data_IF_186133033587
#
_entry.id   IF_186133033587
#
_cell.length_a   1.000
_cell.length_b   1.000
_cell.length_c   1.000
_cell.angle_alpha   90.00
_cell.angle_beta   90.00
_cell.angle_gamma   90.00
#
_symmetry.space_group_name_H-M   'P 1'
#
loop_
_entity.id
_entity.type
_entity.pdbx_description
1 polymer ?
#
# COMPACT_ATOMS: atom_id res chain seq x y z
N UNK A 1 8.88 -14.18 7.35
CA UNK A 1 8.73 -13.46 8.26
C UNK A 1 7.72 -12.21 7.63
N UNK A 2 7.46 -11.97 8.38
CA UNK A 2 5.98 -10.73 8.42
C UNK A 2 6.85 -9.17 8.69
N UNK A 3 7.44 -8.35 7.33
CA UNK A 3 7.71 -7.07 8.00
C UNK A 3 7.05 -5.86 7.27
N UNK A 4 5.92 -5.91 7.55
CA UNK A 4 5.49 -4.95 7.08
C UNK A 4 5.71 -3.37 6.97
N UNK A 5 6.81 -3.52 6.16
CA UNK A 5 8.03 -2.01 6.38
C UNK A 5 7.97 -1.02 4.62
N UNK A 6 7.55 -1.84 4.06
CA UNK A 6 7.62 -1.37 2.58
C UNK A 6 7.01 0.11 2.27
N UNK A 7 5.86 0.11 2.67
CA UNK A 7 4.93 1.24 2.87
C UNK A 7 5.84 2.70 3.73
N UNK A 8 5.73 2.32 4.91
CA UNK A 8 7.01 3.17 5.66
C UNK A 8 8.25 3.81 4.80
N UNK A 9 8.99 3.00 4.28
CA UNK A 9 10.14 3.13 3.35
C UNK A 9 9.80 3.79 1.96
N UNK A 10 8.71 3.43 1.33
CA UNK A 10 7.62 4.35 0.41
C UNK A 10 7.45 6.45 0.60
N UNK A 11 6.81 5.76 1.99
CA UNK A 11 6.71 7.27 2.63
C UNK A 11 8.15 7.94 3.07
N UNK A 12 9.07 7.11 3.29
CA UNK A 12 10.22 8.11 3.76
C UNK A 12 10.73 9.13 1.93
N UNK A 13 10.71 7.24 1.50
CA UNK A 13 11.44 8.25 -0.12
C UNK A 13 9.99 9.28 -0.71
N UNK A 14 8.92 9.14 -0.64
CA UNK A 14 8.32 10.22 -1.17
C UNK A 14 8.17 11.94 -0.47
N UNK A 15 8.66 11.64 0.83
CA UNK A 15 9.20 12.93 1.42
C UNK A 15 10.27 13.17 1.34
N UNK A 16 11.45 12.66 0.57
CA UNK A 16 12.70 12.63 0.11
C UNK A 16 13.64 12.45 1.43
N UNK A 17 13.38 11.91 2.48
CA UNK A 17 13.89 11.40 3.63
C UNK A 17 14.56 10.24 3.46
N UNK A 18 15.89 10.13 2.32
CA UNK A 18 16.41 8.93 2.20
C UNK A 18 17.10 8.22 3.46
N UNK A 19 17.60 9.02 3.89
CA UNK A 19 18.33 8.71 5.06
C UNK A 19 17.29 7.88 6.33
N UNK A 20 16.17 8.14 6.23
CA UNK A 20 14.71 7.70 7.59
C UNK A 20 14.53 6.48 6.46
N UNK A 21 14.59 6.34 5.17
CA UNK A 21 13.94 5.17 4.02
C UNK A 21 15.37 3.87 4.41
N UNK A 22 16.58 4.42 4.26
CA UNK A 22 17.16 3.58 4.32
C UNK A 22 17.83 2.83 5.84
N UNK A 23 17.28 3.83 7.31
CA UNK A 23 17.40 2.93 8.84
C UNK A 23 15.98 2.21 9.17
N UNK A 24 15.00 2.44 8.25
CA UNK A 24 13.58 1.83 8.33
C UNK A 24 13.62 0.62 7.58
N UNK A 25 14.58 0.36 6.29
CA UNK A 25 14.86 -0.61 5.46
C UNK A 25 16.15 -1.63 6.02
N UNK A 26 17.04 -1.31 6.90
CA UNK A 26 17.96 -2.16 7.31
C UNK A 26 17.56 -2.28 8.93
N UNK A 27 17.04 -1.34 9.54
CA UNK A 27 16.94 -1.19 11.25
C UNK A 27 15.95 -1.36 11.82
N UNK A 28 14.46 -1.25 10.99
CA UNK A 28 13.17 -1.99 11.59
C UNK A 28 13.14 -2.83 12.10
N UNK A 29 13.13 -3.45 13.54
CA UNK A 29 12.97 -4.89 13.78
C UNK A 29 11.69 -4.93 13.73
N UNK A 30 10.93 -6.24 13.58
CA UNK A 30 9.60 -6.76 13.87
C UNK A 30 9.43 -8.38 14.75
N UNK A 31 8.91 -8.06 15.65
CA UNK A 31 8.49 -9.11 16.60
C UNK A 31 8.83 -10.45 15.90
N UNK A 32 8.19 -11.17 14.89
CA UNK A 32 8.02 -11.87 14.49
C UNK A 32 9.40 -12.48 13.70
N UNK A 33 10.75 -11.75 13.51
CA UNK A 33 11.93 -11.66 13.28
C UNK A 33 12.41 -12.59 14.29
N UNK A 34 13.94 -13.60 14.25
CA UNK A 34 14.94 -14.35 15.35
C UNK A 34 15.39 -13.05 16.00
N UNK A 35 15.77 -13.32 17.50
CA UNK A 35 15.81 -12.34 18.09
C UNK A 35 17.34 -11.41 17.92
N UNK A 36 18.16 -12.54 17.06
CA UNK A 36 19.62 -11.97 16.47
C UNK A 36 19.52 -10.79 15.01
N UNK A 37 18.21 -11.42 14.69
CA UNK A 37 18.05 -10.51 13.32
C UNK A 37 17.17 -8.87 14.21
N UNK A 38 16.58 -9.26 15.51
CA UNK A 38 15.80 -7.85 16.04
C UNK A 38 16.97 -7.31 16.71
N UNK A 39 18.17 -7.59 17.17
CA UNK A 39 19.29 -7.17 17.75
C UNK A 39 20.04 -6.05 17.28
N UNK A 40 20.04 -6.99 15.73
CA UNK A 40 21.10 -6.29 14.65
C UNK A 40 20.56 -5.48 13.93
N UNK A 41 19.47 -5.25 13.84
CA UNK A 41 18.01 -4.04 13.15
C UNK A 41 18.45 -3.48 14.05
N UNK A 42 18.04 -3.15 15.55
CA UNK A 42 17.92 -2.15 16.32
C UNK A 42 19.55 -1.58 16.41
N UNK A 43 20.72 -2.41 16.73
CA UNK A 43 21.57 -1.65 16.51
C UNK A 43 21.86 -0.55 15.57
N UNK A 44 22.45 -1.54 14.72
CA UNK A 44 21.82 -0.53 13.56
C UNK A 44 20.75 0.54 13.41
N UNK A 45 19.72 1.02 14.18
CA UNK A 45 19.25 2.23 14.20
C UNK A 45 19.65 2.99 15.15
N UNK A 46 20.02 2.63 16.21
CA UNK A 46 20.63 3.50 17.18
C UNK A 46 22.10 3.95 16.71
N UNK A 47 22.88 3.43 16.02
CA UNK A 47 24.21 3.66 15.78
C UNK A 47 24.28 4.64 14.28
N UNK A 48 23.76 3.89 13.70
CA UNK A 48 23.98 4.43 11.80
C UNK A 48 25.13 3.50 11.62
N UNK A 49 26.09 2.78 12.35
CA UNK A 49 27.26 2.09 12.13
C UNK A 49 27.06 0.99 11.05
N UNK A 50 27.65 1.47 9.53
CA UNK A 50 26.92 0.31 8.39
C UNK A 50 28.17 -0.60 8.65
N UNK A 51 29.20 -0.28 9.08
CA UNK A 51 30.06 -1.58 9.31
C UNK A 51 29.65 -2.71 9.91
N UNK A 52 29.14 -2.27 11.14
CA UNK A 52 28.94 -3.20 12.36
C UNK A 52 27.36 -3.91 11.97
N UNK A 53 26.86 -2.97 11.16
CA UNK A 53 25.86 -3.93 10.43
C UNK A 53 26.09 -5.36 9.40
N UNK A 54 27.24 -4.70 8.93
CA UNK A 54 28.09 -5.99 7.75
C UNK A 54 28.06 -7.04 8.76
N UNK A 55 29.00 -7.37 10.01
CA UNK A 55 29.04 -8.15 11.32
C UNK A 55 27.96 -9.01 11.21
N UNK A 56 26.94 -8.20 11.98
CA UNK A 56 25.53 -8.61 13.02
C UNK A 56 24.40 -9.01 11.91
N UNK A 57 23.85 -8.64 10.55
CA UNK A 57 22.85 -9.12 9.48
C UNK A 57 23.07 -10.43 8.70
N UNK A 58 22.66 -11.32 9.00
CA UNK A 58 22.66 -12.84 8.35
C UNK A 58 22.75 -12.29 6.86
N UNK A 59 23.24 -13.15 6.53
CA UNK A 59 24.16 -13.50 4.70
C UNK A 59 22.66 -13.62 4.10
N UNK A 60 21.70 -13.88 4.58
CA UNK A 60 20.57 -14.07 4.24
C UNK A 60 19.96 -12.97 3.30
N UNK A 61 20.20 -12.37 4.10
CA UNK A 61 19.50 -10.53 3.82
C UNK A 61 20.44 -9.46 2.95
N UNK A 62 20.29 -9.96 1.98
CA UNK A 62 21.12 -9.41 0.70
C UNK A 62 20.97 -8.18 0.66
N UNK A 63 19.67 -7.35 0.62
CA UNK A 63 19.58 -6.23 0.05
C UNK A 63 20.05 -5.33 1.50
N UNK A 64 19.59 -5.69 2.61
CA UNK A 64 19.87 -4.96 3.46
C UNK A 64 21.86 -4.63 3.69
N UNK A 65 22.55 -5.90 3.86
CA UNK A 65 23.56 -6.03 3.47
C UNK A 65 23.85 -5.06 1.96
N UNK A 66 23.64 -5.20 0.57
CA UNK A 66 24.31 -4.34 -0.77
C UNK A 66 23.99 -2.63 -0.01
N UNK A 67 23.30 -2.27 0.86
CA UNK A 67 22.40 -1.10 0.86
C UNK A 67 23.73 -0.89 2.40
N UNK A 68 24.02 -1.53 3.39
CA UNK A 68 24.84 -1.21 4.30
C UNK A 68 26.18 -1.29 3.68
N UNK A 69 26.89 -2.55 2.58
CA UNK A 69 28.20 -2.57 2.42
C UNK A 69 28.17 -0.82 1.42
N UNK A 70 27.19 -0.60 0.59
CA UNK A 70 27.27 0.85 -0.16
C UNK A 70 27.70 1.98 0.77
N UNK A 71 26.94 2.17 2.07
CA UNK A 71 26.82 3.24 3.53
C UNK A 71 28.84 3.48 3.77
N UNK A 72 29.05 1.53 4.02
CA UNK A 72 30.11 1.72 4.44
C UNK A 72 31.22 2.30 4.01
N UNK A 73 31.39 2.29 2.16
CA UNK A 73 32.00 2.74 1.40
C UNK A 73 31.60 4.37 0.93
N UNK A 74 30.84 5.02 1.10
CA UNK A 74 30.47 5.90 0.91
C UNK A 74 29.68 6.83 2.05
N UNK A 75 30.30 7.20 3.14
CA UNK A 75 29.39 7.45 4.15
C UNK A 75 28.32 8.74 3.92
N UNK A 76 26.95 8.88 4.68
CA UNK A 76 26.36 9.43 4.04
C UNK A 76 25.26 9.76 2.53
N UNK A 77 25.72 8.71 1.85
CA UNK A 77 24.94 8.35 0.71
C UNK A 77 24.59 7.78 0.70
N UNK A 78 23.06 7.82 1.31
CA UNK A 78 21.62 7.54 0.85
C UNK A 78 20.44 6.92 0.23
N UNK A 79 20.97 8.02 -0.65
CA UNK A 79 20.34 7.84 -2.12
C UNK A 79 21.25 6.83 -3.21
N UNK A 80 22.33 6.89 -3.10
CA UNK A 80 23.24 6.02 -3.85
C UNK A 80 22.98 4.46 -2.81
N UNK A 81 22.71 4.28 -1.60
CA UNK A 81 22.38 2.96 -0.82
C UNK A 81 21.15 2.14 -1.37
N UNK A 82 19.88 3.50 -1.46
CA UNK A 82 18.74 2.87 -1.86
C UNK A 82 19.12 2.35 -3.55
N UNK A 83 19.50 3.06 -4.28
CA UNK A 83 20.13 2.66 -5.54
C UNK A 83 20.55 1.62 -6.02
N UNK A 84 21.21 0.80 -4.83
CA UNK A 84 21.69 -0.62 -5.24
C UNK A 84 20.78 -1.74 -5.05
N UNK A 85 19.41 -1.29 -4.93
CA UNK A 85 17.96 -1.97 -4.79
C UNK A 85 17.59 -2.29 -6.05
N UNK A 86 17.50 -3.37 -7.14
CA UNK A 86 16.80 -3.90 -8.18
C UNK A 86 15.63 -2.39 -8.36
N UNK A 87 15.35 -2.17 -9.68
CA UNK A 87 14.35 -0.99 -10.15
C UNK A 87 12.59 -1.25 -9.10
N UNK A 88 12.77 -2.60 -9.63
CA UNK A 88 11.72 -2.68 -9.34
C UNK A 88 11.07 -3.25 -7.90
N UNK A 89 12.07 -3.19 -7.01
CA UNK A 89 11.98 -3.61 -5.49
C UNK A 89 11.90 -1.71 -4.95
N UNK A 90 13.04 -0.82 -5.44
CA UNK A 90 12.30 0.56 -5.21
C UNK A 90 11.21 0.86 -5.57
N UNK A 91 10.68 1.05 -7.06
CA UNK A 91 9.70 1.39 -7.10
C UNK A 91 8.00 0.57 -6.61
N UNK A 92 8.51 -0.56 -5.62
CA UNK A 92 7.68 -1.24 -5.32
C UNK A 92 7.21 -0.45 -3.70
N UNK A 93 8.15 0.51 -3.40
CA UNK A 93 8.36 0.56 -1.93
C UNK A 93 7.26 2.29 -2.23
N UNK A 94 6.97 2.95 -3.03
CA UNK A 94 6.02 3.83 -3.16
C UNK A 94 5.03 3.55 -3.23
N UNK A 95 4.65 2.60 -4.44
CA UNK A 95 3.48 1.73 -4.21
C UNK A 95 2.76 1.05 -2.76
N UNK A 96 3.32 0.46 -2.20
CA UNK A 96 3.32 0.18 -0.92
C UNK A 96 2.58 1.49 -0.24
N UNK A 97 3.03 2.00 -0.13
CA UNK A 97 2.49 3.19 0.09
C UNK A 97 1.14 4.16 -0.14
N UNK A 98 1.47 4.21 -1.77
CA UNK A 98 0.08 4.18 -2.06
C UNK A 98 -1.28 3.24 -1.66
N UNK A 99 -0.62 2.02 -1.70
CA UNK A 99 -1.93 0.71 -1.18
C UNK A 99 -2.20 1.25 0.17
N UNK A 100 -1.05 1.48 1.42
CA UNK A 100 -1.32 2.51 2.55
C UNK A 100 -2.48 3.39 2.43
N UNK A 101 -2.30 4.13 1.44
CA UNK A 101 -3.27 5.60 1.13
C UNK A 101 -4.62 5.01 0.95
N UNK A 102 -4.57 4.17 -0.20
CA UNK A 102 -5.83 3.53 -0.53
C UNK A 102 -6.79 2.68 0.73
N UNK A 103 -6.01 1.78 1.67
CA UNK A 103 -6.82 1.01 2.27
C UNK A 103 -6.82 2.73 3.79
N UNK A 104 -6.77 2.93 4.37
CA UNK A 104 -6.77 3.98 5.04
C UNK A 104 -7.72 5.21 4.70
N UNK A 105 -8.17 5.47 3.48
CA UNK A 105 -9.10 6.04 2.97
C UNK A 105 -10.24 5.10 2.51
N UNK A 106 -10.13 3.76 2.19
CA UNK A 106 -11.48 3.24 2.17
C UNK A 106 -12.00 2.89 3.90
N UNK A 107 -10.90 2.59 4.72
CA UNK A 107 -11.23 2.41 6.01
C UNK A 107 -12.07 3.69 6.78
N UNK A 108 -12.01 4.86 6.27
CA UNK A 108 -12.44 6.23 6.58
C UNK A 108 -13.84 6.61 5.83
N UNK A 109 -14.03 6.08 4.48
CA UNK A 109 -15.12 5.98 3.95
C UNK A 109 -16.28 5.19 4.92
N UNK A 110 -15.69 4.00 5.30
CA UNK A 110 -16.78 3.07 6.05
C UNK A 110 -17.17 3.61 7.59
N UNK A 111 -16.24 4.32 7.99
CA UNK A 111 -16.13 4.99 9.33
C UNK A 111 -17.10 6.14 9.59
N UNK A 112 -17.28 6.78 7.85
CA UNK A 112 -18.44 7.82 7.97
C UNK A 112 -19.70 7.33 7.55
N UNK A 113 -19.72 6.51 7.31
CA UNK A 113 -21.35 5.50 7.25
C UNK A 113 -21.44 5.84 5.56
N UNK A 114 -20.73 5.85 4.82
CA UNK A 114 -20.58 5.64 3.25
C UNK A 114 -20.52 4.79 2.59
N UNK A 115 -21.54 3.69 1.83
CA UNK A 115 -21.64 2.63 1.39
C UNK A 115 -20.58 2.27 0.49
N UNK A 116 -20.06 0.83 0.00
CA UNK A 116 -19.27 0.35 -0.82
C UNK A 116 -19.84 0.30 -2.43
N UNK A 117 -21.05 0.09 -2.07
CA UNK A 117 -22.03 -0.53 -3.07
C UNK A 117 -23.30 0.39 -3.60
N UNK A 118 -23.40 1.30 -2.95
CA UNK A 118 -24.49 2.21 -2.92
C UNK A 118 -23.73 3.70 -3.14
N UNK A 119 -24.26 4.35 -4.23
CA UNK A 119 -23.34 5.20 -5.04
C UNK A 119 -23.83 6.42 -4.30
N UNK A 120 -22.72 7.78 -3.80
CA UNK A 120 -23.06 9.04 -3.86
C UNK A 120 -22.38 9.83 -4.98
N UNK A 121 -23.44 11.58 -4.53
CA UNK A 121 -22.90 12.49 -5.69
C UNK A 121 -21.20 12.68 -5.62
N UNK A 122 -20.13 12.68 -6.33
CA UNK A 122 -19.31 12.69 -5.88
C UNK A 122 -18.23 11.54 -6.41
N UNK A 123 -18.85 10.54 -5.95
CA UNK A 123 -18.04 9.07 -6.12
C UNK A 123 -18.20 8.25 -7.48
N UNK A 124 -16.40 8.48 -7.66
CA UNK A 124 -15.85 7.61 -8.72
C UNK A 124 -16.75 6.21 -9.19
N UNK A 125 -16.72 6.38 -10.50
CA UNK A 125 -17.23 4.64 -10.61
C UNK A 125 -16.12 4.45 -12.23
N UNK A 126 -15.83 3.13 -11.96
CA UNK A 126 -14.85 2.11 -12.12
C UNK A 126 -15.81 0.63 -13.38
N UNK A 127 -16.30 1.31 -14.41
CA UNK A 127 -16.78 0.29 -15.22
C UNK A 127 -15.39 -1.25 -15.62
N UNK A 128 -16.21 -2.33 -15.80
CA UNK A 128 -15.47 -3.45 -16.28
C UNK A 128 -14.87 -3.41 -17.40
N UNK A 129 -15.04 -2.09 -18.44
CA UNK A 129 -14.55 -2.07 -20.28
C UNK A 129 -13.00 -0.48 -19.71
N UNK A 130 -12.99 -0.66 -17.99
CA UNK A 130 -11.84 0.29 -18.32
C UNK A 130 -12.47 1.75 -17.75
N UNK A 131 -13.90 2.23 -18.44
CA UNK A 131 -14.42 3.19 -18.58
C UNK A 131 -14.73 4.04 -17.19
N UNK A 132 -14.10 5.19 -16.82
CA UNK A 132 -14.38 5.93 -16.04
C UNK A 132 -15.78 6.95 -16.03
N UNK A 133 -16.37 7.52 -14.86
CA UNK A 133 -17.56 8.14 -14.67
C UNK A 133 -17.56 8.87 -13.00
N UNK A 134 -18.19 9.90 -12.87
CA UNK A 134 -18.34 10.42 -12.03
C UNK A 134 -19.78 10.65 -11.56
N UNK A 135 -20.30 9.98 -10.19
CA UNK A 135 -21.66 10.46 -9.73
C UNK A 135 -22.08 11.58 -10.03
N UNK A 136 -22.80 12.11 -10.28
CA UNK A 136 -23.75 13.20 -10.51
C UNK A 136 -25.50 13.07 -9.84
N UNK A 137 -26.36 14.38 -9.38
CA UNK A 137 -27.08 14.22 -9.41
C UNK A 137 -28.24 13.57 -10.26
N UNK A 138 -27.75 13.63 -11.40
CA UNK A 138 -28.16 13.30 -12.72
C UNK A 138 -28.46 11.84 -13.15
N UNK A 139 -27.54 11.27 -12.91
CA UNK A 139 -26.87 10.08 -13.14
C UNK A 139 -26.73 9.15 -11.64
N UNK A 140 -27.31 9.41 -10.70
CA UNK A 140 -26.73 8.79 -9.17
C UNK A 140 -27.68 7.55 -9.59
N UNK A 141 -29.05 7.40 -9.63
CA UNK A 141 -30.08 6.30 -9.82
C UNK A 141 -29.65 5.42 -11.28
N UNK A 142 -29.02 6.39 -12.29
CA UNK A 142 -28.15 4.97 -13.22
C UNK A 142 -27.25 4.20 -12.90
N UNK A 143 -26.41 5.18 -12.04
CA UNK A 143 -25.14 4.18 -11.61
C UNK A 143 -25.56 3.17 -10.32
N UNK A 144 -26.84 3.49 -9.27
CA UNK A 144 -26.54 2.48 -9.19
C UNK A 144 -27.39 1.01 -9.67
N UNK A 145 -27.99 1.10 -10.90
CA UNK A 145 -28.68 0.14 -11.58
C UNK A 145 -27.07 -0.55 -12.14
N UNK A 146 -26.45 0.02 -12.77
CA UNK A 146 -25.14 -0.41 -13.36
C UNK A 146 -24.59 -1.14 -12.22
N UNK A 147 -24.08 -0.50 -10.44
CA UNK A 147 -23.42 -1.05 -10.07
C UNK A 147 -24.07 -2.58 -9.45
N UNK A 148 -25.69 -2.87 -9.09
CA UNK A 148 -26.42 -3.51 -9.05
C UNK A 148 -26.64 -4.90 -9.59
N UNK A 149 -25.88 -4.22 -11.30
CA UNK A 149 -26.06 -5.54 -12.37
C UNK A 149 -24.40 -5.63 -12.58
N UNK A 150 -23.32 -5.45 -11.72
CA UNK A 150 -21.97 -5.98 -11.48
C UNK A 150 -21.21 -5.23 -13.13
N UNK A 151 -21.76 -4.07 -13.32
CA UNK A 151 -20.80 -3.44 -14.68
C UNK A 151 -20.24 -2.49 -14.37
N UNK A 152 -20.59 -1.74 -13.36
CA UNK A 152 -19.35 -1.11 -12.77
C UNK A 152 -19.42 -0.87 -11.04
N UNK A 153 -18.16 -0.24 -10.71
CA UNK A 153 -18.21 -0.48 -8.84
C UNK A 153 -17.64 1.26 -8.35
N UNK A 154 -18.07 1.53 -7.48
CA UNK A 154 -17.04 3.01 -6.76
C UNK A 154 -15.82 2.28 -6.96
N UNK A 155 -14.93 3.34 -7.01
CA UNK A 155 -13.52 3.94 -6.99
C UNK A 155 -12.86 4.68 -6.21
N UNK A 156 -11.79 4.46 -5.61
CA UNK A 156 -11.10 5.28 -5.43
C UNK A 156 -9.73 5.66 -5.79
N UNK A 157 -9.56 6.92 -6.11
CA UNK A 157 -8.47 7.48 -7.06
C UNK A 157 -6.94 7.54 -6.27
N UNK A 158 -6.38 6.46 -6.62
CA UNK A 158 -4.86 6.16 -6.05
C UNK A 158 -4.19 6.98 -6.71
N UNK A 159 -3.34 8.40 -5.41
CA UNK A 159 -2.65 9.57 -5.97
C UNK A 159 -1.55 9.24 -6.31
N UNK A 160 -0.70 10.31 -7.27
CA UNK A 160 0.10 10.15 -8.04
C UNK A 160 1.07 11.87 -7.83
N UNK A 161 1.69 12.09 -9.05
CA UNK A 161 2.38 12.72 -9.79
C UNK A 161 1.30 13.95 -10.65
N UNK A 162 -0.11 13.24 -10.92
CA UNK A 162 -0.81 14.13 -11.48
C UNK A 162 -1.40 14.84 -10.41
N UNK A 163 -2.22 15.77 -10.89
CA UNK A 163 -3.19 16.68 -9.81
C UNK A 163 -4.74 16.17 -9.91
N UNK A 164 -4.69 15.51 -8.53
CA UNK A 164 -6.05 14.85 -8.52
C UNK A 164 -7.42 16.56 -8.60
N UNK A 165 -8.52 15.70 -9.26
CA UNK A 165 -9.64 16.45 -9.04
C UNK A 165 -10.61 16.31 -8.16
N UNK A 166 -11.18 17.27 -7.29
CA UNK A 166 -11.75 17.00 -5.90
C UNK A 166 -13.29 16.94 -6.85
N UNK A 167 -13.86 15.03 -6.16
CA UNK A 167 -15.28 14.98 -6.85
C UNK A 167 -16.46 15.35 -5.43
N UNK A 168 -15.99 14.65 -4.64
CA UNK A 168 -16.81 14.33 -3.10
C UNK A 168 -16.18 14.09 -2.24
N UNK A 169 -17.14 12.96 -1.30
CA UNK A 169 -16.25 12.93 0.19
C UNK A 169 -15.44 12.01 0.34
N UNK A 170 -15.31 11.16 -0.68
CA UNK A 170 -13.96 10.02 -1.50
C UNK A 170 -12.74 10.52 -1.56
N UNK A 171 -12.80 11.66 -2.39
CA UNK A 171 -11.24 12.81 -2.12
C UNK A 171 -11.20 13.49 -1.48
N UNK A 172 -12.12 14.00 -0.79
CA UNK A 172 -11.73 14.94 0.10
C UNK A 172 -11.34 13.39 1.65
N UNK A 173 -11.62 12.92 1.76
CA UNK A 173 -10.89 11.96 2.96
C UNK A 173 -9.58 11.74 2.31
N UNK A 174 -9.00 11.52 1.10
CA UNK A 174 -8.01 11.06 0.41
C UNK A 174 -7.22 12.24 1.03
N UNK A 175 -7.29 13.46 0.12
CA UNK A 175 -6.73 14.47 0.81
C UNK A 175 -6.38 14.97 2.09
N UNK A 176 -7.65 14.72 2.60
CA UNK A 176 -7.00 14.92 4.56
C UNK A 176 -6.16 14.10 4.88
N UNK A 177 -6.02 13.08 4.39
CA UNK A 177 -4.78 11.65 4.72
C UNK A 177 -4.00 12.33 3.89
N UNK A 178 -3.48 12.99 2.93
CA UNK A 178 -2.65 13.45 2.32
C UNK A 178 -2.33 14.58 2.79
N UNK A 179 -2.40 15.36 2.90
CA UNK A 179 -2.44 16.36 3.98
C UNK A 179 -2.04 16.56 5.53
N UNK A 180 -2.49 15.65 6.13
CA UNK A 180 -2.18 15.18 7.25
C UNK A 180 -0.51 14.45 7.50
N UNK A 181 -0.51 13.76 6.13
CA UNK A 181 0.97 13.17 6.12
C UNK A 181 1.61 13.95 5.43
N UNK A 182 1.49 15.58 5.07
CA UNK A 182 2.77 16.21 4.34
C UNK A 182 2.93 15.64 3.13
N UNK A 183 2.13 15.31 2.39
CA UNK A 183 2.30 14.55 1.14
C UNK A 183 1.20 14.84 -0.28
N UNK A 184 2.21 15.48 -0.84
CA UNK A 184 1.10 15.90 -2.34
C UNK A 184 1.99 15.24 -3.66
N UNK A 185 1.14 15.86 -4.49
CA UNK A 185 1.49 15.62 -5.73
C UNK A 185 3.47 15.44 -6.30
N UNK A 186 3.78 16.85 -5.73
CA UNK A 186 5.68 17.43 -6.23
C UNK A 186 6.11 16.13 -5.45
N UNK A 187 5.67 15.51 -4.50
CA UNK A 187 6.36 14.26 -3.83
C UNK A 187 6.39 13.36 -4.84
N UNK A 188 5.01 13.19 -5.02
CA UNK A 188 5.15 11.47 -6.01
C UNK A 188 5.74 12.19 -7.59
N UNK A 189 6.11 13.25 -7.69
CA UNK A 189 6.97 13.83 -8.98
C UNK A 189 8.46 13.38 -8.55
N UNK A 190 8.73 13.77 -7.42
CA UNK A 190 10.31 13.58 -7.05
C UNK A 190 10.29 12.26 -7.03
N UNK A 191 9.85 11.05 -6.42
CA UNK A 191 9.75 10.11 -6.17
C UNK A 191 9.77 9.41 -7.55
N UNK A 192 8.74 9.72 -8.54
CA UNK A 192 8.99 8.81 -9.92
C UNK A 192 10.37 9.71 -10.63
N UNK A 193 10.40 10.21 -10.25
CA UNK A 193 12.55 10.87 -11.00
C UNK A 193 13.41 9.73 -10.32
N UNK A 194 13.56 9.87 -8.82
CA UNK A 194 14.07 8.85 -8.30
C UNK A 194 14.19 7.81 -8.09
N UNK A 195 12.78 6.85 -8.38
CA UNK A 195 13.16 5.39 -8.48
C UNK A 195 12.60 4.88 -10.10
N UNK A 196 12.64 5.97 -10.95
CA UNK A 196 12.93 5.63 -12.07
C UNK A 196 11.15 5.25 -12.68
N UNK A 197 10.13 5.38 -12.31
CA UNK A 197 8.96 4.74 -12.52
C UNK A 197 7.39 5.74 -12.33
N UNK A 198 7.10 6.30 -13.22
CA UNK A 198 5.97 6.66 -13.42
C UNK A 198 5.07 6.89 -12.28
N UNK A 199 4.51 7.77 -11.58
CA UNK A 199 3.05 7.23 -10.86
C UNK A 199 2.45 8.84 -11.08
N UNK A 200 1.11 7.94 -11.90
CA UNK A 200 0.67 9.09 -12.56
C UNK A 200 -0.93 9.02 -11.81
N UNK A 201 -1.42 7.98 -11.30
CA UNK A 201 -2.32 7.76 -10.24
C UNK A 201 -3.88 7.21 -11.08
N UNK A 202 -4.34 6.12 -10.56
CA UNK A 202 -5.03 5.59 -11.04
C UNK A 202 -6.42 5.52 -10.22
N UNK A 203 -7.60 5.26 -10.96
CA UNK A 203 -9.07 4.35 -10.23
C UNK A 203 -8.66 2.90 -9.71
N UNK A 204 -9.28 2.92 -8.99
CA UNK A 204 -9.20 1.14 -8.02
C UNK A 204 -10.32 1.08 -7.45
N UNK A 205 -11.73 0.06 -7.88
CA UNK A 205 -12.47 -0.16 -6.75
C UNK A 205 -12.59 -0.61 -5.74
N UNK A 206 -13.30 -0.29 -4.69
CA UNK A 206 -13.12 -0.32 -3.17
C UNK A 206 -13.73 -1.57 -2.85
N UNK A 207 -14.44 -2.10 -3.78
CA UNK A 207 -15.70 -3.67 -3.14
C UNK A 207 -14.88 -4.72 -4.06
N UNK A 208 -15.14 -6.31 -3.74
CA UNK A 208 -14.64 -7.06 -4.72
C UNK A 208 -16.17 -7.72 -3.64
N UNK A 209 -16.55 -8.86 -5.11
CA UNK A 209 -17.66 -9.48 -4.67
C UNK A 209 -17.51 -10.94 -5.43
N UNK A 210 -17.77 -11.70 -4.87
CA UNK A 210 -17.91 -13.03 -5.48
C UNK A 210 -19.05 -13.96 -5.17
N UNK A 211 -19.42 -14.66 -5.05
CA UNK A 211 -20.30 -16.19 -4.65
C UNK A 211 -19.23 -16.87 -3.87
N UNK A 212 -19.91 -17.13 -2.38
CA UNK A 212 -18.79 -17.67 -1.61
C UNK A 212 -19.97 -18.99 -1.26
N UNK A 213 -19.37 -20.13 -1.30
CA UNK A 213 -20.19 -21.26 -0.65
C UNK A 213 -19.14 -21.76 0.60
N UNK A 214 -20.07 -21.82 1.66
CA UNK A 214 -19.73 -22.33 3.08
C UNK A 214 -20.40 -23.35 3.69
N UNK A 215 -19.02 -24.15 3.57
CA UNK A 215 -19.81 -25.39 4.69
C UNK A 215 -19.08 -25.71 5.91
N UNK A 216 -20.04 -26.14 6.70
CA UNK A 216 -19.24 -26.04 8.61
C UNK A 216 -19.49 -27.64 8.23
N UNK A 217 -18.23 -28.21 8.85
CA UNK A 217 -17.87 -29.85 9.11
C UNK A 217 -17.23 -29.57 10.96
N UNK A 218 -18.38 -29.57 11.65
CA UNK A 218 -17.22 -29.91 13.35
C UNK A 218 -16.81 -28.38 13.68
N UNK A 219 -15.83 -28.27 13.62
CA UNK A 219 -14.23 -27.10 14.07
C UNK A 219 -14.62 -26.15 12.61
N UNK A 220 -14.29 -27.14 11.65
CA UNK A 220 -13.78 -26.65 10.41
C UNK A 220 -14.92 -26.25 9.29
N UNK A 221 -14.08 -24.67 8.31
CA UNK A 221 -14.81 -24.03 7.73
C UNK A 221 -14.33 -24.40 6.19
N UNK A 222 -14.91 -24.93 5.57
CA UNK A 222 -14.95 -24.68 4.00
C UNK A 222 -14.91 -23.66 3.17
N UNK A 223 -14.68 -23.17 2.57
CA UNK A 223 -14.99 -21.97 1.55
C UNK A 223 -14.70 -22.63 0.13
N UNK A 224 -15.74 -21.96 -0.69
CA UNK A 224 -15.30 -22.12 -2.12
C UNK A 224 -15.72 -20.68 -2.81
N UNK A 225 -14.92 -20.30 -3.32
CA UNK A 225 -15.47 -18.99 -4.35
C UNK A 225 -14.35 -19.07 -5.17
N UNK A 226 -14.25 -17.99 -6.64
CA UNK A 226 -13.58 -17.58 -7.19
C UNK A 226 -13.54 -16.12 -7.33
N UNK A 227 -12.04 -15.76 -7.78
CA UNK A 227 -11.43 -14.46 -7.61
C UNK A 227 -10.64 -14.17 -8.95
N UNK A 228 -11.04 -13.05 -9.38
CA UNK A 228 -10.76 -12.51 -10.77
C UNK A 228 -8.50 -12.21 -10.56
N UNK A 229 -7.31 -12.15 -11.89
CA UNK A 229 -6.84 -12.41 -11.43
C UNK A 229 -6.11 -10.90 -10.46
N UNK A 230 -4.97 -10.94 -9.82
CA UNK A 230 -4.73 -9.60 -9.08
C UNK A 230 -5.43 -9.82 -7.49
N UNK A 231 -6.26 -10.57 -7.32
CA UNK A 231 -7.30 -10.88 -6.13
C UNK A 231 -6.38 -11.42 -4.84
N UNK A 232 -6.59 -11.43 -3.78
CA UNK A 232 -5.85 -11.82 -3.13
C UNK A 232 -7.03 -13.32 -2.20
N UNK A 233 -7.28 -14.38 -1.89
CA UNK A 233 -8.24 -15.04 -1.21
C UNK A 233 -8.38 -14.56 0.23
N UNK A 234 -7.12 -13.89 0.30
CA UNK A 234 -6.79 -13.79 2.10
C UNK A 234 -8.06 -12.45 2.20
N UNK A 235 -8.34 -12.05 1.28
CA UNK A 235 -9.55 -10.35 1.39
C UNK A 235 -10.71 -11.06 1.69
N UNK A 236 -11.27 -12.27 1.04
CA UNK A 236 -12.26 -12.65 1.11
C UNK A 236 -12.27 -14.12 2.23
N UNK A 237 -11.25 -14.24 3.29
CA UNK A 237 -10.89 -15.37 4.32
C UNK A 237 -11.24 -14.09 5.44
N UNK A 238 -10.93 -12.84 5.22
CA UNK A 238 -10.83 -12.26 6.26
C UNK A 238 -12.36 -11.81 6.64
N UNK A 239 -13.09 -11.66 6.35
CA UNK A 239 -14.79 -11.16 6.35
C UNK A 239 -15.12 -12.33 7.24
N UNK A 240 -14.86 -13.64 7.08
CA UNK A 240 -15.55 -14.74 7.47
C UNK A 240 -14.22 -14.73 9.07
N UNK A 241 -12.98 -15.07 9.21
CA UNK A 241 -12.43 -15.70 9.86
C UNK A 241 -11.96 -13.95 11.27
N UNK A 242 -12.31 -12.96 10.65
CA UNK A 242 -11.65 -11.57 11.41
C UNK A 242 -10.45 -12.25 12.36
N UNK A 243 -9.88 -12.62 12.06
CA UNK A 243 -8.53 -12.99 12.44
C UNK A 243 -7.37 -12.17 12.29
N UNK A 244 -6.09 -12.35 13.01
CA UNK A 244 -4.82 -11.22 12.53
C UNK A 244 -4.45 -12.14 11.13
N UNK A 245 -4.31 -11.20 10.39
CA UNK A 245 -3.40 -11.68 8.90
C UNK A 245 -2.77 -13.22 8.92
N UNK A 246 -1.87 -12.56 10.03
CA UNK A 246 -0.50 -13.66 9.91
C UNK A 246 -1.20 -15.35 10.27
N UNK A 247 -2.31 -14.98 11.38
CA UNK A 247 -3.10 -16.27 11.80
C UNK A 247 -4.06 -17.14 10.57
N UNK A 248 -4.04 -16.25 9.24
CA UNK A 248 -4.71 -16.40 8.32
C UNK A 248 -3.95 -17.22 6.97
N UNK A 249 -2.59 -17.58 7.86
CA UNK A 249 -1.86 -18.25 6.29
C UNK A 249 -1.09 -19.38 6.83
#
# INVERSE_FOLDING_TARGET
VIRPVTHVVGERILKGDYEGAVAAYIGRAYPMEPEEVQQARTRFLETGDARAALADLPVRMTYERAMANHLAANPGDYAGALRVLPPKLLSLFVSAFQSCLFNHALSARIDAGLSLTEPEVGDRLLFENGREDVVTARNQQAARIQIRRGRCRIALFIPGAEPVRVYGPMDDILHDLMQGRGIDAADFERASRFVETAFSGVLRAISLSTDVEAEVAGTDLRLRFSLPPGHYATTVCREYMKAEPYLMI
#
